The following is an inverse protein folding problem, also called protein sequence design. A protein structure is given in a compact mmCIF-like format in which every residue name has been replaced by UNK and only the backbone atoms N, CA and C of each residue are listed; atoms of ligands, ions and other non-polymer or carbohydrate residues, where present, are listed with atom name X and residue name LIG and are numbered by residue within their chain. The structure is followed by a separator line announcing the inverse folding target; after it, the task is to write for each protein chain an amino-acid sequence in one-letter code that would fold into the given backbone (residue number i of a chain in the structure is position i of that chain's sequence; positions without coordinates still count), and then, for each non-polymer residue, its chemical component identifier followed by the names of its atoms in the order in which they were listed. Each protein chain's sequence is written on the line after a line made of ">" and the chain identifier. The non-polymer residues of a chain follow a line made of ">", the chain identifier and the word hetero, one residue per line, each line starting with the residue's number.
data_IF_818649153931
#
_entry.id   IF_818649153931
#
_cell.length_a   1.000
_cell.length_b   1.000
_cell.length_c   1.000
_cell.angle_alpha   90.00
_cell.angle_beta   90.00
_cell.angle_gamma   90.00
#
_symmetry.space_group_name_H-M   'P 1'
#
loop_
_entity.id
_entity.type
_entity.pdbx_description
1 polymer ?
#
# COMPACT_ATOMS: atom_id res chain seq x y z
N UNK A 1 -8.17 25.08 -9.64
CA UNK A 1 -8.56 23.86 -9.00
C UNK A 1 -7.51 22.77 -8.62
N UNK A 2 -7.81 22.73 -7.12
CA UNK A 2 -6.77 21.92 -6.40
C UNK A 2 -6.53 20.32 -6.64
N UNK A 3 -5.12 20.46 -7.36
CA UNK A 3 -4.70 19.18 -7.43
C UNK A 3 -4.79 18.66 -6.65
N UNK A 4 -5.10 18.12 -5.39
CA UNK A 4 -5.41 17.33 -4.21
C UNK A 4 -6.11 17.53 -4.34
N UNK A 5 -7.34 17.99 -4.68
CA UNK A 5 -8.94 17.06 -4.81
C UNK A 5 -9.65 16.61 -5.78
N UNK A 6 -8.69 15.36 -6.76
CA UNK A 6 -9.15 14.89 -7.36
C UNK A 6 -8.33 13.40 -6.48
N UNK A 7 -8.36 13.34 -5.51
CA UNK A 7 -8.50 11.65 -4.77
C UNK A 7 -9.54 10.63 -5.17
N UNK A 8 -9.47 9.47 -5.06
CA UNK A 8 -10.78 8.56 -5.60
C UNK A 8 -11.07 8.88 -7.03
N UNK A 9 -10.54 9.38 -7.60
CA UNK A 9 -10.87 9.85 -9.23
C UNK A 9 -10.75 7.72 -9.91
N UNK A 10 -10.39 7.15 -9.40
CA UNK A 10 -10.71 5.86 -10.16
C UNK A 10 -10.71 4.72 -9.14
N UNK A 11 -11.63 3.73 -9.34
CA UNK A 11 -11.10 2.41 -8.51
C UNK A 11 -11.34 1.35 -8.83
N UNK A 12 -10.36 1.41 -9.88
CA UNK A 12 -9.32 0.04 -11.20
C UNK A 12 -8.36 1.15 -11.44
N UNK A 13 -6.69 0.39 -12.01
CA UNK A 13 -5.68 0.17 -12.54
C UNK A 13 -6.64 0.58 -13.74
N UNK A 14 -6.31 1.49 -15.06
CA UNK A 14 -6.35 1.77 -16.18
C UNK A 14 -5.47 0.93 -17.15
N UNK A 15 -5.81 0.62 -17.99
CA UNK A 15 -5.05 0.25 -19.13
C UNK A 15 -3.78 -1.15 -18.97
N UNK A 16 -3.97 -2.05 -18.41
CA UNK A 16 -3.61 -3.36 -18.03
C UNK A 16 -3.14 -4.34 -19.16
N UNK A 17 -2.10 -4.29 -19.34
CA UNK A 17 -1.60 -6.15 -20.34
C UNK A 17 -1.69 -7.32 -19.45
N UNK A 18 -1.38 -6.85 -18.02
CA UNK A 18 -0.98 -7.95 -17.00
C UNK A 18 -2.49 -8.34 -16.09
N UNK A 19 -2.49 -9.60 -16.55
CA UNK A 19 -3.40 -10.66 -15.20
C UNK A 19 -3.48 -10.67 -13.92
N UNK A 20 -1.89 -10.19 -13.47
CA UNK A 20 -1.46 -10.18 -12.20
C UNK A 20 -1.81 -11.94 -11.31
N UNK A 21 -1.40 -12.86 -12.37
CA UNK A 21 -1.37 -13.87 -11.64
C UNK A 21 -0.43 -14.73 -11.17
N UNK A 22 -0.14 -14.62 -10.25
CA UNK A 22 1.36 -15.19 -9.82
C UNK A 22 1.13 -16.84 -9.71
N UNK A 23 1.84 -17.58 -10.38
CA UNK A 23 1.49 -19.34 -10.42
C UNK A 23 2.26 -19.45 -9.35
N UNK A 24 2.88 -18.82 -8.70
CA UNK A 24 3.52 -19.29 -7.54
C UNK A 24 2.62 -19.86 -6.34
N UNK A 25 1.71 -19.17 -6.12
CA UNK A 25 0.82 -19.24 -5.39
C UNK A 25 -0.44 -20.12 -5.79
N UNK A 26 -0.94 -20.89 -6.92
CA UNK A 26 -1.81 -21.97 -8.04
C UNK A 26 -2.13 -22.64 -6.83
N UNK A 27 -1.50 -23.31 -5.85
CA UNK A 27 -2.31 -24.00 -4.73
C UNK A 27 -3.12 -23.75 -3.65
N UNK A 28 -3.02 -22.55 -3.43
CA UNK A 28 -3.51 -21.58 -1.99
C UNK A 28 -5.02 -20.79 -2.63
N UNK A 29 -4.45 -20.26 -4.09
CA UNK A 29 -5.04 -19.52 -4.37
C UNK A 29 -4.76 -18.99 -6.05
N UNK A 30 -5.56 -19.80 -6.79
CA UNK A 30 -5.47 -20.48 -8.01
C UNK A 30 -6.10 -19.37 -9.30
N UNK A 31 -5.56 -18.95 -10.04
CA UNK A 31 -5.70 -18.01 -10.91
C UNK A 31 -7.50 -18.42 -11.64
N UNK A 32 -8.41 -17.40 -11.58
CA UNK A 32 -9.85 -18.12 -11.79
C UNK A 32 -9.47 -17.70 -13.43
N UNK A 33 -10.08 -18.72 -14.52
CA UNK A 33 -10.17 -18.70 -16.03
C UNK A 33 -11.18 -17.46 -15.97
N UNK A 34 -10.51 -16.82 -16.62
CA UNK A 34 -10.64 -15.26 -17.53
C UNK A 34 -10.83 -14.06 -16.61
N UNK A 35 -9.95 -14.22 -15.54
CA UNK A 35 -10.12 -13.25 -14.47
C UNK A 35 -8.34 -12.34 -14.15
N UNK A 36 -8.81 -11.34 -13.94
CA UNK A 36 -7.29 -10.19 -13.77
C UNK A 36 -7.35 -9.78 -12.27
N UNK A 37 -5.95 -9.68 -12.12
CA UNK A 37 -6.45 -9.45 -10.35
C UNK A 37 -5.06 -8.15 -10.37
N UNK A 38 -5.92 -6.88 -11.44
CA UNK A 38 -5.32 -6.21 -10.98
C UNK A 38 -5.63 -5.05 -9.92
N UNK A 39 -4.96 -3.79 -9.92
CA UNK A 39 -5.68 -2.77 -9.00
C UNK A 39 -6.82 -2.43 -8.59
N UNK A 40 -7.70 -2.74 -7.63
CA UNK A 40 -8.65 -2.29 -7.20
C UNK A 40 -8.89 -1.57 -6.13
N UNK A 41 -10.17 -0.98 -5.74
CA UNK A 41 -10.47 -0.05 -4.48
C UNK A 41 -9.63 1.23 -3.87
N UNK A 42 -10.04 1.93 -3.20
CA UNK A 42 -8.96 3.07 -2.77
C UNK A 42 -7.79 2.92 -2.89
N UNK A 43 -7.29 1.57 -1.59
CA UNK A 43 -6.21 1.53 -1.68
C UNK A 43 -5.44 -0.04 -2.18
N UNK A 44 -5.19 -0.30 -3.27
CA UNK A 44 -5.53 -0.62 -4.31
C UNK A 44 -4.67 -2.62 -3.90
N UNK A 45 -4.81 -3.34 -4.33
CA UNK A 45 -5.05 -4.78 -4.20
C UNK A 45 -4.30 -5.29 -5.11
N UNK A 46 -3.36 -5.83 -5.65
CA UNK A 46 -2.59 -6.38 -6.45
C UNK A 46 -2.45 -8.03 -6.81
N UNK A 47 -2.59 -8.81 -7.47
CA UNK A 47 -2.07 -10.49 -7.33
C UNK A 47 -2.90 -11.22 -6.78
N UNK A 48 -3.12 -12.75 -7.49
CA UNK A 48 -4.33 -13.15 -6.74
C UNK A 48 -4.54 -13.82 -5.21
N UNK A 49 -3.22 -14.12 -4.81
CA UNK A 49 -2.98 -14.29 -3.08
C UNK A 49 -3.62 -13.28 -2.65
N UNK A 50 -3.79 -11.85 -3.04
CA UNK A 50 -3.67 -10.71 -1.98
C UNK A 50 -5.28 -10.97 -2.27
N UNK A 51 -6.21 -10.99 -3.39
CA UNK A 51 -7.86 -11.13 -3.72
C UNK A 51 -7.87 -12.55 -2.95
N UNK A 52 -7.41 -13.70 -2.71
CA UNK A 52 -7.39 -14.83 -2.07
C UNK A 52 -7.86 -14.45 -0.67
N UNK A 53 -6.65 -14.27 -0.08
CA UNK A 53 -6.30 -13.68 1.09
C UNK A 53 -7.64 -12.91 1.91
N UNK A 54 -7.64 -11.39 1.31
CA UNK A 54 -8.62 -10.82 1.86
C UNK A 54 -10.22 -10.90 1.67
N UNK A 55 -10.13 -12.35 0.35
CA UNK A 55 -11.39 -12.75 0.38
C UNK A 55 -11.93 -13.59 1.27
N UNK A 56 -10.87 -14.20 1.91
CA UNK A 56 -10.75 -15.23 2.94
C UNK A 56 -11.07 -14.27 4.22
N UNK A 57 -10.71 -13.54 4.65
CA UNK A 57 -10.82 -12.60 5.82
C UNK A 57 -12.36 -11.99 5.52
N UNK A 58 -12.74 -11.68 4.61
CA UNK A 58 -14.26 -10.55 4.73
C UNK A 58 -15.01 -11.83 3.93
N UNK A 59 -14.93 -13.24 4.19
CA UNK A 59 -15.67 -14.21 3.68
C UNK A 59 -16.81 -13.36 2.71
N UNK A 60 -15.87 -12.96 1.00
CA UNK A 60 -16.45 -12.61 0.05
C UNK A 60 -15.60 -13.53 -1.00
N UNK A 61 -15.87 -13.78 -1.81
CA UNK A 61 -15.04 -14.72 -2.84
C UNK A 61 -14.69 -13.47 -3.95
N UNK A 62 -13.40 -12.85 -3.58
CA UNK A 62 -12.90 -12.08 -4.45
C UNK A 62 -11.98 -12.72 -5.23
N UNK A 63 -11.50 -14.32 -5.03
CA UNK A 63 -10.26 -14.76 -5.69
C UNK A 63 -11.50 -14.99 -7.13
N UNK A 64 -12.69 -15.13 -6.92
CA UNK A 64 -13.62 -15.69 -8.34
C UNK A 64 -14.21 -14.20 -8.95
N UNK A 65 -14.51 -13.72 -8.11
CA UNK A 65 -15.06 -12.37 -8.44
C UNK A 65 -14.42 -11.21 -7.83
N UNK A 66 -13.16 -10.90 -8.38
CA UNK A 66 -12.75 -9.36 -7.94
C UNK A 66 -13.59 -8.18 -8.18
N UNK A 67 -14.18 -7.98 -9.22
CA UNK A 67 -15.11 -6.88 -9.97
C UNK A 67 -15.75 -6.40 -8.83
N UNK A 68 -16.59 -7.24 -8.01
CA UNK A 68 -17.07 -6.85 -6.49
C UNK A 68 -16.35 -5.42 -6.43
N UNK A 69 -15.47 -5.60 -5.95
CA UNK A 69 -14.50 -4.54 -5.34
C UNK A 69 -15.13 -2.90 -5.76
N UNK A 70 -15.10 -3.55 -7.33
CA UNK A 70 -15.22 -2.24 -8.37
C UNK A 70 -17.19 -1.82 -7.87
N UNK A 71 -17.56 -2.53 -7.69
CA UNK A 71 -19.09 -2.96 -7.69
C UNK A 71 -19.65 -1.89 -6.27
N UNK A 72 -19.04 -2.22 -5.34
CA UNK A 72 -19.75 -2.47 -4.20
C UNK A 72 -18.41 -1.32 -3.51
N UNK A 73 -18.88 -0.11 -2.98
CA UNK A 73 -17.75 0.92 -2.20
C UNK A 73 -17.62 0.66 -0.42
N UNK A 74 -18.61 -0.20 -0.42
CA UNK A 74 -18.59 -0.21 1.59
C UNK A 74 -17.45 -1.91 1.43
N UNK A 75 -17.60 -2.33 0.37
CA UNK A 75 -16.45 -3.80 0.06
C UNK A 75 -15.19 -3.04 -0.17
N UNK A 76 -15.11 -2.50 -1.12
CA UNK A 76 -13.39 -1.36 -1.56
C UNK A 76 -13.69 -1.14 -0.64
N UNK A 77 -13.64 -0.13 0.12
CA UNK A 77 -12.92 0.56 1.39
C UNK A 77 -12.93 -0.83 2.61
N UNK A 78 -13.28 -1.50 2.77
CA UNK A 78 -12.86 -3.04 3.56
C UNK A 78 -12.24 -3.64 3.57
N UNK A 79 -11.75 -3.78 1.94
CA UNK A 79 -10.57 -4.21 1.12
C UNK A 79 -9.60 -3.32 1.76
N UNK A 80 -9.87 -1.61 1.41
CA UNK A 80 -8.49 -1.27 1.73
C UNK A 80 -7.97 -0.86 3.12
N UNK A 81 -9.09 -1.18 4.33
CA UNK A 81 -8.60 -1.20 5.88
C UNK A 81 -8.35 -2.26 5.88
N UNK A 82 -8.40 -3.35 4.82
CA UNK A 82 -7.90 -4.76 5.24
C UNK A 82 -6.22 -4.90 4.85
N UNK A 83 -6.03 -3.89 3.89
CA UNK A 83 -4.76 -3.94 2.90
C UNK A 83 -3.62 -3.08 4.20
N UNK A 84 -4.44 -1.54 5.00
CA UNK A 84 -3.69 -0.67 6.02
C UNK A 84 -3.48 -1.35 7.14
N UNK A 85 -4.20 -2.64 7.45
CA UNK A 85 -4.34 -3.26 9.23
C UNK A 85 -3.44 -4.47 9.15
N UNK A 86 -3.34 -5.13 7.59
CA UNK A 86 -2.71 -6.52 7.58
C UNK A 86 -1.03 -6.58 6.79
N UNK A 87 -0.37 -7.48 8.09
CA UNK A 87 1.25 -7.24 7.32
C UNK A 87 1.22 -7.92 5.79
N UNK A 88 2.05 -7.56 5.14
CA UNK A 88 2.61 -8.67 3.71
C UNK A 88 3.02 -9.96 4.21
N UNK A 89 4.05 -9.93 4.94
CA UNK A 89 4.70 -10.81 5.70
C UNK A 89 4.84 -10.90 7.40
N UNK A 90 4.40 -11.86 7.44
CA UNK A 90 4.65 -12.32 9.36
C UNK A 90 5.69 -11.71 9.88
N UNK A 91 7.09 -10.93 9.52
CA UNK A 91 7.67 -10.21 10.29
C UNK A 91 7.91 -8.87 10.03
N UNK A 92 6.74 -8.14 9.23
CA UNK A 92 6.76 -6.87 8.42
C UNK A 92 5.66 -6.35 9.80
N UNK A 93 5.43 -5.24 10.25
CA UNK A 93 4.40 -4.39 10.32
C UNK A 93 3.43 -4.24 9.62
N UNK A 94 1.81 -4.25 9.93
CA UNK A 94 1.06 -3.54 9.55
C UNK A 94 1.47 -2.25 9.05
N UNK A 95 0.72 -1.05 7.91
CA UNK A 95 1.00 0.16 7.61
C UNK A 95 0.58 1.19 9.13
N UNK A 96 -0.46 0.63 9.78
CA UNK A 96 -1.32 0.82 11.00
C UNK A 96 -0.31 1.14 11.92
N UNK A 97 0.58 0.00 11.91
CA UNK A 97 1.34 -0.10 13.34
C UNK A 97 2.68 0.65 13.60
N UNK A 98 2.86 0.63 12.44
CA UNK A 98 4.07 1.66 11.71
C UNK A 98 3.71 3.11 11.66
N UNK A 99 1.88 3.55 11.36
CA UNK A 99 1.84 5.09 11.22
C UNK A 99 1.31 5.34 12.74
N UNK A 100 0.77 4.36 13.77
CA UNK A 100 0.77 4.54 14.92
C UNK A 100 1.81 5.26 15.99
N UNK A 101 2.68 4.50 15.73
CA UNK A 101 3.87 4.42 16.48
C UNK A 101 4.12 3.36 17.47
N UNK A 102 3.34 1.86 17.12
CA UNK A 102 3.22 0.97 17.93
C UNK A 102 4.23 -0.16 17.49
N UNK A 103 4.82 -0.02 16.46
CA UNK A 103 5.88 -0.43 15.86
C UNK A 103 7.09 -0.10 15.96
N UNK A 104 8.16 -0.88 17.04
CA UNK A 104 9.59 -0.18 16.71
C UNK A 104 10.85 -1.08 16.07
N UNK A 105 11.35 -0.13 15.02
CA UNK A 105 11.83 -0.98 14.13
C UNK A 105 13.79 -1.79 14.70
N UNK A 106 13.58 -2.92 14.18
CA UNK A 106 14.83 -3.95 15.13
C UNK A 106 16.40 -3.14 14.56
N UNK A 107 17.56 -3.75 14.82
CA UNK A 107 18.52 -3.45 14.40
C UNK A 107 19.08 -3.13 12.50
N UNK A 108 18.34 -3.83 12.38
CA UNK A 108 18.11 -4.72 10.44
C UNK A 108 17.47 -3.25 9.99
N UNK A 109 15.95 -2.74 10.79
CA UNK A 109 15.41 -1.94 10.15
C UNK A 109 16.41 -0.33 10.47
N UNK A 110 16.78 -0.49 11.43
CA UNK A 110 17.24 0.51 11.90
C UNK A 110 18.84 1.16 10.73
N UNK A 111 19.78 0.42 10.45
CA UNK A 111 20.50 0.48 9.48
C UNK A 111 20.06 0.64 7.67
N UNK A 112 18.98 -0.14 7.96
CA UNK A 112 17.86 0.55 6.83
C UNK A 112 17.13 1.41 6.54
N UNK A 113 17.86 2.68 7.94
CA UNK A 113 17.00 3.84 7.88
C UNK A 113 15.60 4.02 8.34
N UNK A 114 15.23 3.16 8.34
CA UNK A 114 13.38 2.84 8.81
C UNK A 114 13.21 3.29 10.37
N UNK A 115 12.26 4.58 9.99
CA UNK A 115 11.54 4.90 11.50
C UNK A 115 10.05 4.67 11.68
N UNK A 116 9.19 4.82 12.84
CA UNK A 116 7.96 4.76 12.92
C UNK A 116 7.58 6.19 11.69
N UNK A 117 6.76 6.11 11.30
CA UNK A 117 6.32 7.60 11.01
C UNK A 117 5.68 7.40 9.50
N UNK A 118 5.26 8.39 8.64
CA UNK A 118 4.19 8.34 7.33
C UNK A 118 5.43 7.58 6.32
N UNK A 119 6.55 8.03 6.41
CA UNK A 119 7.28 7.56 5.39
C UNK A 119 7.55 5.73 5.46
N UNK A 120 7.76 5.47 6.35
CA UNK A 120 8.02 3.99 6.82
C UNK A 120 6.20 2.97 5.97
N UNK A 121 5.69 4.21 6.48
CA UNK A 121 3.76 3.47 6.26
C UNK A 121 3.94 2.95 4.45
N UNK A 122 4.49 4.66 4.07
CA UNK A 122 4.68 4.58 2.15
C UNK A 122 5.36 3.08 2.17
N UNK A 123 6.68 2.60 2.51
CA UNK A 123 7.59 2.10 2.09
C UNK A 123 6.52 0.99 2.87
N UNK A 124 6.02 0.61 3.79
CA UNK A 124 5.06 -1.45 4.00
C UNK A 124 4.23 -1.18 2.69
N UNK A 125 3.61 0.01 2.38
CA UNK A 125 2.68 -0.16 1.32
C UNK A 125 2.76 -0.55 -0.10
N UNK A 126 4.34 0.36 -0.70
CA UNK A 126 4.30 0.53 -1.86
C UNK A 126 5.99 0.22 -1.89
N UNK A 127 6.85 -0.40 -1.14
CA UNK A 127 7.80 -0.09 -1.19
C UNK A 127 8.97 0.71 -2.39
N UNK A 128 9.69 -0.75 -2.84
CA UNK A 128 10.48 0.28 -4.24
C UNK A 128 10.07 0.67 -5.28
N UNK A 129 8.61 1.06 -5.32
CA UNK A 129 7.76 1.93 -6.09
C UNK A 129 7.61 3.05 -5.49
N UNK A 130 8.42 3.00 -4.23
CA UNK A 130 7.68 5.00 -3.65
C UNK A 130 9.09 4.95 -3.05
N UNK A 131 9.96 3.80 -2.52
CA UNK A 131 11.17 4.13 -1.84
C UNK A 131 11.99 3.78 -2.30
N UNK A 132 13.56 4.62 -1.73
CA UNK A 132 14.46 4.10 -1.49
C UNK A 132 15.62 4.20 -2.71
N UNK A 133 15.03 5.23 -3.29
CA UNK A 133 15.43 5.82 -4.72
C UNK A 133 15.64 7.08 -4.55
N UNK A 134 15.75 7.81 -3.80
CA UNK A 134 15.61 9.75 -3.36
C UNK A 134 14.29 9.75 -4.02
N UNK A 135 14.23 11.08 -3.74
CA UNK A 135 12.67 11.65 -4.18
C UNK A 135 12.20 12.07 -5.25
N UNK A 136 11.16 11.30 -5.21
CA UNK A 136 10.70 11.10 -7.05
C UNK A 136 8.33 11.55 -6.71
N UNK A 137 8.31 11.49 -7.58
CA UNK A 137 6.81 12.31 -8.17
C UNK A 137 5.87 11.54 -7.17
N UNK A 138 5.70 10.20 -7.35
CA UNK A 138 5.10 9.24 -6.79
C UNK A 138 4.86 9.36 -4.83
N UNK A 139 6.52 9.74 -4.38
CA UNK A 139 6.24 9.75 -3.17
C UNK A 139 6.01 10.95 -2.46
N UNK A 140 6.08 12.02 -3.37
CA UNK A 140 5.70 13.69 -3.32
C UNK A 140 3.97 14.13 -3.16
N UNK A 141 3.91 13.39 -4.77
CA UNK A 141 2.03 13.22 -4.59
C UNK A 141 1.63 12.57 -3.14
N UNK A 142 1.92 11.54 -2.75
CA UNK A 142 1.25 11.02 -1.76
C UNK A 142 1.89 11.80 0.02
N UNK A 143 2.85 12.43 0.22
CA UNK A 143 2.70 13.40 0.67
C UNK A 143 2.34 14.52 0.66
N UNK A 144 2.15 15.10 -0.26
CA UNK A 144 1.42 16.17 -0.55
C UNK A 144 0.16 16.22 -0.37
N UNK A 145 -0.74 14.68 -0.54
CA UNK A 145 -2.66 14.70 -0.31
C UNK A 145 -1.98 14.54 1.48
N UNK A 146 -1.23 13.66 1.72
CA UNK A 146 -0.92 13.78 3.63
C UNK A 146 -1.13 14.71 4.55
N UNK A 147 -0.04 15.99 3.67
CA UNK A 147 -0.40 17.21 4.42
C UNK A 147 -1.64 17.90 4.41
N UNK A 148 -2.12 18.15 2.78
CA UNK A 148 -3.00 18.65 2.64
C UNK A 148 -4.68 18.20 3.50
N UNK A 149 -4.60 16.80 3.75
CA UNK A 149 -5.43 16.54 4.75
C UNK A 149 -5.43 16.63 6.59
N UNK A 150 -3.73 16.54 6.55
CA UNK A 150 -3.88 17.22 7.73
C UNK A 150 -4.32 18.96 8.19
N UNK A 151 -4.02 19.84 7.25
CA UNK A 151 -4.50 20.57 7.07
C UNK A 151 -6.07 21.28 7.27
N UNK A 152 -6.97 20.20 6.67
CA UNK A 152 -8.34 20.30 6.10
C UNK A 152 -8.46 19.69 7.27
N UNK A 153 -8.35 18.68 8.60
CA UNK A 153 -8.90 18.22 9.71
C UNK A 153 -8.49 19.33 10.88
N UNK A 154 -7.69 20.42 10.83
CA UNK A 154 -7.16 21.30 11.78
C UNK A 154 -6.43 20.66 12.48
N UNK A 155 -5.71 19.94 12.11
CA UNK A 155 -4.15 19.23 12.87
C UNK A 155 -3.14 19.58 12.37
N UNK A 156 -2.68 20.34 11.47
CA UNK A 156 -2.10 20.80 10.61
C UNK A 156 -0.85 20.26 10.35
N UNK A 157 -0.36 20.29 8.89
CA UNK A 157 0.87 19.85 8.64
C UNK A 157 2.36 19.80 8.92
N UNK A 158 2.26 20.84 10.27
CA UNK A 158 3.66 20.82 11.45
C UNK A 158 3.80 19.53 11.79
N UNK A 159 2.29 18.76 12.06
CA UNK A 159 2.41 17.75 12.78
C UNK A 159 2.96 16.16 12.44
N UNK A 160 3.11 16.77 10.99
CA UNK A 160 3.11 15.64 10.33
C UNK A 160 4.66 15.06 10.81
N UNK A 161 5.34 15.85 11.20
CA UNK A 161 6.80 15.36 11.82
C UNK A 161 7.87 15.53 10.88
N UNK A 162 9.29 15.49 11.75
CA UNK A 162 10.13 15.77 10.87
C UNK A 162 10.75 15.00 9.41
N UNK A 163 11.12 15.42 8.48
CA UNK A 163 11.13 14.57 7.09
C UNK A 163 11.58 13.39 7.03
N UNK A 164 12.55 13.04 7.83
CA UNK A 164 13.32 11.80 8.45
C UNK A 164 11.50 10.35 9.09
N UNK A 165 10.69 11.03 9.29
CA UNK A 165 9.34 10.60 9.30
C UNK A 165 8.88 10.97 8.03
N UNK A 166 8.67 11.72 7.55
CA UNK A 166 7.57 11.89 6.77
C UNK A 166 7.82 11.33 5.14
N UNK A 167 8.86 11.43 4.79
CA UNK A 167 9.65 10.81 3.50
C UNK A 167 10.29 9.21 3.95
N UNK A 168 10.22 8.46 2.56
CA UNK A 168 11.03 6.97 2.50
C UNK A 168 12.17 7.32 1.67
N UNK A 169 12.78 8.51 1.16
CA UNK A 169 13.29 8.23 0.08
C UNK A 169 15.01 7.82 -0.17
N UNK A 170 15.35 7.74 1.54
CA UNK A 170 16.51 7.12 1.96
C UNK A 170 16.58 5.89 2.35
N UNK A 171 14.87 5.37 2.94
CA UNK A 171 15.03 3.70 3.61
C UNK A 171 15.09 2.93 2.37
N UNK A 172 15.68 1.61 2.87
CA UNK A 172 15.54 0.60 2.20
C UNK A 172 14.21 -0.19 2.33
N UNK A 173 13.78 0.11 0.84
CA UNK A 173 12.33 -0.81 0.73
C UNK A 173 12.16 -2.01 1.49
N UNK A 174 10.57 -2.36 2.24
CA UNK A 174 10.64 -3.75 2.46
C UNK A 174 10.22 -4.33 0.97
N UNK A 175 10.93 -5.72 1.10
CA UNK A 175 10.72 -6.52 -0.48
C UNK A 175 11.55 -6.31 -1.63
N UNK A 176 12.13 -5.51 -1.54
CA UNK A 176 12.58 -5.22 -2.98
C UNK A 176 12.81 -5.67 -4.23
N UNK A 177 12.17 -5.46 -5.25
CA UNK A 177 12.12 -6.67 -6.68
C UNK A 177 13.58 -6.54 -6.97
N UNK A 178 14.58 -5.77 -6.81
CA UNK A 178 15.99 -6.42 -6.88
C UNK A 178 16.57 -6.35 -5.60
N UNK A 179 17.94 -6.86 -5.54
CA UNK A 179 18.91 -6.45 -3.97
C UNK A 179 19.06 -5.02 -3.94
N UNK A 180 19.36 -4.61 -3.17
CA UNK A 180 19.77 -3.06 -2.77
C UNK A 180 21.45 -3.57 -3.04
N UNK A 181 22.05 -2.62 -4.29
CA UNK A 181 23.53 -2.02 -4.13
C UNK A 181 24.07 -2.02 -2.72
N UNK A 182 25.31 -2.08 -2.53
CA UNK A 182 26.24 -2.37 -1.53
C UNK A 182 26.17 -1.15 -1.18
#
# INVERSE_FOLDING_TARGET
>A
MDQLAWGSCYNKKMNSNSNYCDEHYKKAYPCAPGVAYFGRGPLPIYWNYNYGEVGKDLKVDLLNHPEYIEQNATLAFQVAIWRWMMPIKKHQPSAHDVFLGTWTPTKTGTLAKRVSGFGTTMNVLYGDLVCGHGDNESMDNIISHYLYYLDLMGVGREEAGPQEMLSCAKQVAFNPSFPSSP
#
